data_IF_466711446346
#
_entry.id   IF_466711446346
#
_cell.length_a   1.000
_cell.length_b   1.000
_cell.length_c   1.000
_cell.angle_alpha   90.00
_cell.angle_beta   90.00
_cell.angle_gamma   90.00
#
_symmetry.space_group_name_H-M   'P 1'
#
loop_
_entity.id
_entity.type
_entity.pdbx_description
1 polymer ?
#
# COMPACT_ATOMS: atom_id res chain seq x y z
N UNK A 1 -14.99 -2.38 -12.13
CA UNK A 1 -13.56 -2.80 -11.16
C UNK A 1 -13.90 -4.31 -10.71
N UNK A 2 -13.02 -4.51 -10.43
CA UNK A 2 -12.42 -5.71 -9.82
C UNK A 2 -11.32 -5.61 -8.66
N UNK A 3 -11.63 -6.19 -7.17
CA UNK A 3 -10.39 -5.74 -6.46
C UNK A 3 -10.35 -7.45 -5.61
N UNK A 4 -9.21 -7.96 -5.96
CA UNK A 4 -8.87 -9.23 -5.63
C UNK A 4 -7.94 -9.06 -4.77
N UNK A 5 -7.50 -10.16 -3.55
CA UNK A 5 -6.53 -10.07 -2.30
C UNK A 5 -5.89 -11.07 -2.48
N UNK A 6 -4.77 -10.91 -1.73
CA UNK A 6 -3.73 -12.22 -1.47
C UNK A 6 -2.95 -11.92 -0.34
N UNK A 7 -2.97 -13.08 0.74
CA UNK A 7 -2.16 -12.51 1.84
C UNK A 7 -0.70 -13.43 1.85
N UNK A 8 0.17 -12.53 1.40
CA UNK A 8 1.27 -12.84 1.78
C UNK A 8 3.12 -13.11 2.63
N UNK A 9 3.61 -13.88 2.16
CA UNK A 9 5.14 -13.94 3.29
C UNK A 9 4.96 -14.22 4.79
N UNK A 10 5.59 -14.12 5.47
CA UNK A 10 5.48 -14.98 6.84
C UNK A 10 4.86 -13.76 7.81
N UNK A 11 5.35 -11.92 7.26
CA UNK A 11 4.24 -11.22 8.32
C UNK A 11 2.87 -11.56 7.65
N UNK A 12 2.72 -12.09 6.60
CA UNK A 12 0.74 -11.96 6.32
C UNK A 12 0.35 -10.83 6.04
N UNK A 13 1.60 -10.28 5.12
CA UNK A 13 1.05 -8.67 4.70
C UNK A 13 -0.18 -9.14 3.14
N UNK A 14 -1.18 -7.75 3.10
CA UNK A 14 -1.91 -8.01 2.36
C UNK A 14 -1.86 -7.28 0.94
N UNK A 15 -1.22 -8.00 0.15
CA UNK A 15 -1.43 -7.44 -1.86
C UNK A 15 -2.75 -7.24 -1.79
N UNK A 16 -2.97 -6.75 -2.73
CA UNK A 16 -4.66 -5.88 -3.51
C UNK A 16 -3.92 -5.99 -5.09
N UNK A 17 -4.68 -6.67 -5.95
CA UNK A 17 -4.71 -6.55 -7.68
C UNK A 17 -6.41 -5.67 -7.37
N UNK A 18 -6.42 -4.39 -8.24
CA UNK A 18 -7.03 -3.86 -8.78
C UNK A 18 -7.31 -3.84 -10.51
N UNK A 19 -8.59 -4.04 -10.58
CA UNK A 19 -8.17 -4.28 -12.28
C UNK A 19 -9.52 -3.35 -12.75
N UNK A 20 -9.36 -2.34 -13.86
CA UNK A 20 -10.36 -1.66 -14.42
C UNK A 20 -10.39 -1.71 -16.06
N UNK A 21 -10.54 -2.63 -16.70
CA UNK A 21 -10.70 -2.40 -18.15
C UNK A 21 -8.97 -3.14 -18.44
N UNK A 22 -8.15 -2.70 -19.41
CA UNK A 22 -6.72 -2.95 -19.48
C UNK A 22 -6.13 -2.34 -18.39
N UNK A 23 -6.20 -1.57 -17.29
CA UNK A 23 -5.51 -1.04 -16.76
C UNK A 23 -5.57 -1.64 -15.19
N UNK A 24 -4.60 -1.78 -14.34
CA UNK A 24 -4.39 -2.45 -13.30
C UNK A 24 -3.28 -1.93 -12.25
N UNK A 25 -3.54 -1.61 -11.61
CA UNK A 25 -3.19 -1.69 -10.02
C UNK A 25 -2.78 -2.80 -8.92
N UNK A 26 -1.29 -3.05 -8.90
CA UNK A 26 -0.80 -3.71 -7.95
C UNK A 26 -0.65 -3.67 -6.33
N UNK A 27 -1.15 -3.13 -5.56
CA UNK A 27 -0.73 -2.72 -4.16
C UNK A 27 -0.12 -3.83 -2.94
N UNK A 28 1.04 -3.31 -2.67
CA UNK A 28 1.94 -4.03 -1.92
C UNK A 28 1.91 -5.65 -2.33
N UNK A 29 2.91 -5.80 -3.50
CA UNK A 29 3.50 -7.07 -3.58
C UNK A 29 4.79 -7.45 -2.64
N UNK A 30 4.41 -7.69 -1.42
CA UNK A 30 5.63 -7.92 -0.70
C UNK A 30 6.26 -9.04 -0.54
N UNK A 31 5.30 -10.61 -1.20
CA UNK A 31 6.37 -11.53 -0.78
C UNK A 31 5.74 -13.06 -1.89
N UNK A 32 6.41 -13.65 -2.28
CA UNK A 32 5.21 -14.50 -2.97
C UNK A 32 5.19 -14.34 -4.29
N UNK A 33 6.07 -14.08 -5.10
CA UNK A 33 5.45 -13.46 -6.68
C UNK A 33 5.00 -14.14 -7.39
N UNK A 34 5.07 -16.10 -7.32
CA UNK A 34 4.02 -16.54 -7.86
C UNK A 34 2.79 -16.44 -7.75
N UNK A 35 2.35 -16.56 -6.66
CA UNK A 35 1.22 -16.39 -5.84
C UNK A 35 0.53 -14.83 -6.36
N UNK A 36 1.03 -13.70 -6.07
CA UNK A 36 0.94 -12.49 -7.12
C UNK A 36 0.75 -12.29 -8.00
N UNK A 37 1.34 -13.22 -9.04
CA UNK A 37 1.50 -13.18 -10.74
C UNK A 37 0.26 -14.56 -10.56
N UNK A 38 -0.18 -15.33 -10.32
CA UNK A 38 -1.24 -16.07 -10.34
C UNK A 38 -2.80 -15.25 -10.55
N UNK A 39 -2.62 -14.16 -8.80
CA UNK A 39 -3.82 -13.65 -8.97
C UNK A 39 -3.97 -12.55 -10.28
N UNK A 40 -2.87 -11.35 -10.60
CA UNK A 40 -2.86 -11.33 -11.54
C UNK A 40 -3.25 -11.58 -12.78
N UNK A 41 -2.84 -12.92 -13.25
CA UNK A 41 -3.48 -13.79 -14.29
C UNK A 41 -5.13 -14.15 -14.18
N UNK A 42 -4.99 -14.37 -13.09
CA UNK A 42 -6.83 -14.66 -12.95
C UNK A 42 -7.60 -14.06 -12.98
N UNK A 43 -7.64 -12.71 -12.67
CA UNK A 43 -8.12 -11.50 -13.09
C UNK A 43 -8.11 -11.02 -14.37
N UNK A 44 -7.60 -11.64 -15.66
CA UNK A 44 -7.37 -11.65 -16.57
C UNK A 44 -7.99 -12.73 -17.53
N UNK A 45 -9.43 -12.87 -17.84
CA UNK A 45 -9.65 -13.94 -18.72
C UNK A 45 -9.39 -13.33 -20.69
N UNK A 46 -9.57 -12.13 -20.52
CA UNK A 46 -8.87 -11.54 -21.78
C UNK A 46 -7.87 -10.42 -22.07
N UNK A 47 -6.74 -10.63 -22.43
CA UNK A 47 -5.88 -9.83 -22.83
C UNK A 47 -5.34 -9.63 -21.47
N UNK A 48 -3.45 -9.25 -22.03
CA UNK A 48 -2.32 -8.59 -21.35
C UNK A 48 -2.80 -7.42 -20.94
N UNK A 49 -2.96 -7.30 -19.71
CA UNK A 49 -3.05 -5.44 -18.96
C UNK A 49 -1.87 -4.64 -20.10
N UNK A 50 -2.19 -3.63 -20.60
CA UNK A 50 -1.65 -3.45 -20.73
C UNK A 50 -0.54 -2.01 -20.06
N UNK A 51 -1.56 -1.60 -19.06
CA UNK A 51 -1.15 -0.97 -17.72
C UNK A 51 -0.74 -1.22 -17.04
N UNK A 52 -0.07 -1.34 -16.39
CA UNK A 52 0.41 -2.77 -14.90
C UNK A 52 1.31 -1.23 -14.09
N UNK A 53 1.02 -0.78 -12.98
CA UNK A 53 1.32 0.20 -11.90
C UNK A 53 1.36 -0.63 -10.23
N UNK A 54 2.51 -0.93 -10.05
CA UNK A 54 3.05 -0.97 -8.79
C UNK A 54 3.40 -0.12 -7.96
N UNK A 55 2.40 0.15 -6.62
CA UNK A 55 2.22 1.06 -5.75
C UNK A 55 2.66 -0.15 -4.46
N UNK A 56 3.75 0.85 -3.66
CA UNK A 56 4.11 0.74 -2.24
C UNK A 56 3.20 1.28 -1.59
N UNK A 57 2.69 1.39 -0.12
CA UNK A 57 2.06 1.85 0.68
C UNK A 57 3.34 2.57 1.53
N UNK A 58 3.88 1.68 1.44
CA UNK A 58 5.73 2.30 2.27
C UNK A 58 6.78 1.27 1.75
N UNK A 59 7.81 1.58 2.60
CA UNK A 59 9.15 0.89 2.09
C UNK A 59 9.34 -0.19 3.16
N UNK A 60 8.83 -1.15 4.13
CA UNK A 60 8.99 -2.35 4.86
C UNK A 60 8.81 -3.19 3.75
N UNK A 61 10.20 -4.20 4.02
CA UNK A 61 10.26 -5.78 3.15
C UNK A 61 8.95 -6.37 2.94
N UNK A 62 7.87 -6.41 3.47
CA UNK A 62 6.72 -7.60 3.61
C UNK A 62 5.53 -6.73 2.85
N UNK A 63 6.17 -5.32 2.16
CA UNK A 63 5.15 -4.79 1.45
C UNK A 63 5.81 -4.59 -0.16
N UNK A 64 7.24 -5.06 -0.46
CA UNK A 64 7.94 -4.74 -1.25
C UNK A 64 8.66 -6.15 -1.91
N UNK A 65 8.90 -7.02 -0.85
CA UNK A 65 9.68 -7.98 -1.07
C UNK A 65 9.34 -8.86 -3.29
N UNK A 66 7.77 -8.69 -3.21
CA UNK A 66 8.03 -9.44 -4.78
C UNK A 66 8.00 -8.26 -6.18
N UNK A 67 8.08 -7.03 -5.61
CA UNK A 67 8.36 -5.77 -6.49
C UNK A 67 9.42 -5.98 -7.70
N UNK A 68 10.20 -5.96 -7.69
CA UNK A 68 11.15 -6.81 -9.05
C UNK A 68 10.83 -7.73 -9.58
N UNK A 69 10.32 -8.76 -9.49
CA UNK A 69 9.70 -10.20 -10.09
C UNK A 69 8.63 -9.49 -10.97
N UNK A 70 7.56 -8.99 -10.09
CA UNK A 70 6.28 -8.73 -10.57
C UNK A 70 6.26 -7.19 -11.67
N UNK A 71 7.51 -6.30 -11.14
CA UNK A 71 7.46 -5.24 -12.39
C UNK A 71 8.01 -6.26 -13.63
N UNK A 72 9.20 -6.76 -13.42
CA UNK A 72 9.89 -7.61 -14.64
C UNK A 72 8.61 -8.26 -15.89
N UNK A 73 8.13 -9.23 -14.98
CA UNK A 73 7.06 -10.07 -15.44
C UNK A 73 5.83 -9.61 -16.10
N UNK A 74 5.07 -8.47 -15.53
CA UNK A 74 4.20 -7.57 -16.19
C UNK A 74 4.71 -6.29 -17.09
N UNK A 75 6.40 -5.86 -17.36
CA UNK A 75 6.42 -4.81 -17.55
C UNK A 75 6.04 -3.56 -17.07
N UNK A 76 5.77 -3.62 -15.11
CA UNK A 76 5.06 -2.82 -14.91
C UNK A 76 6.09 -1.78 -14.25
N UNK A 77 5.68 -0.46 -14.20
CA UNK A 77 5.62 0.68 -13.03
C UNK A 77 5.87 0.73 -11.75
N UNK A 78 7.18 0.82 -11.16
CA UNK A 78 6.90 1.16 -9.36
C UNK A 78 6.77 1.93 -8.67
N UNK A 79 5.90 2.34 -8.28
CA UNK A 79 5.58 3.63 -7.48
C UNK A 79 5.68 3.76 -6.37
N UNK A 80 6.23 4.77 -4.93
CA UNK A 80 6.29 4.82 -3.23
C UNK A 80 6.42 6.14 -3.40
N UNK A 81 6.00 6.20 -1.76
CA UNK A 81 6.03 7.62 -1.44
C UNK A 81 7.06 8.28 -1.23
N UNK A 82 7.23 9.03 -1.48
CA UNK A 82 8.82 10.02 -1.49
C UNK A 82 9.94 9.93 -0.79
N UNK A 83 9.23 10.17 0.65
CA UNK A 83 10.23 10.06 1.54
C UNK A 83 10.72 8.67 1.66
N UNK A 84 10.21 7.26 1.28
CA UNK A 84 10.48 5.99 1.30
C UNK A 84 11.46 5.81 -0.13
N UNK A 85 11.44 6.61 -0.66
CA UNK A 85 12.04 6.24 -2.02
C UNK A 85 13.10 5.55 -2.06
N UNK A 86 14.66 6.23 -1.38
CA UNK A 86 15.53 5.51 -0.87
C UNK A 86 15.32 4.34 -0.41
N UNK A 87 14.69 4.32 0.79
CA UNK A 87 14.89 3.30 1.50
C UNK A 87 14.35 1.92 0.99
N UNK A 88 13.41 1.86 -0.09
CA UNK A 88 13.39 0.21 -0.60
C UNK A 88 14.63 -0.18 -1.23
N UNK A 89 15.56 0.51 -1.53
CA UNK A 89 16.83 0.38 -2.11
C UNK A 89 18.08 -0.27 -1.00
N UNK A 90 17.63 0.26 0.27
CA UNK A 90 18.26 -0.40 1.49
C UNK A 90 17.82 -1.33 2.64
N UNK A 91 17.75 -2.58 2.75
CA UNK A 91 17.63 -3.30 3.80
C UNK A 91 17.81 -2.96 5.20
N UNK A 92 18.65 -2.16 5.39
CA UNK A 92 18.57 -1.46 6.96
C UNK A 92 17.56 -0.57 7.01
N UNK A 93 17.02 -0.30 6.61
CA UNK A 93 15.92 0.77 6.50
C UNK A 93 14.57 0.65 5.94
N UNK A 94 14.20 -0.37 5.07
CA UNK A 94 13.04 -1.14 4.99
C UNK A 94 12.76 -2.35 5.97
N UNK A 95 13.69 -2.68 7.16
CA UNK A 95 13.77 -2.97 8.30
C UNK A 95 13.55 -4.24 8.48
N UNK A 96 14.17 -5.01 7.44
CA UNK A 96 14.62 -6.74 8.15
C UNK A 96 15.42 -7.43 7.16
N UNK A 97 16.56 -6.58 7.48
CA UNK A 97 17.89 -6.62 7.29
C UNK A 97 18.46 -8.29 7.86
N UNK A 98 17.96 -8.39 9.37
CA UNK A 98 18.00 -9.44 9.93
C UNK A 98 17.65 -11.00 9.20
N UNK A 99 17.22 -11.19 8.21
CA UNK A 99 16.35 -12.31 7.51
C UNK A 99 16.90 -12.69 6.27
N UNK A 100 18.41 -11.94 5.82
CA UNK A 100 19.35 -12.92 4.96
C UNK A 100 18.41 -12.58 3.55
N UNK A 101 17.15 -11.88 3.51
CA UNK A 101 16.92 -12.36 2.20
C UNK A 101 17.30 -10.52 1.64
N UNK A 102 17.31 -10.34 0.29
CA UNK A 102 18.14 -9.45 -0.49
C UNK A 102 16.23 -8.91 -1.08
N UNK A 103 15.60 -7.72 -0.52
CA UNK A 103 14.45 -7.23 -0.53
C UNK A 103 14.81 -5.85 -1.45
N UNK A 104 16.19 -5.68 -1.86
CA UNK A 104 16.00 -4.48 -2.83
C UNK A 104 15.63 -4.05 -3.52
N UNK A 105 14.39 -3.02 -4.35
CA UNK A 105 13.79 -3.05 -5.22
C UNK A 105 14.93 -2.11 -5.50
N UNK A 106 15.08 -2.23 -7.42
CA UNK A 106 15.92 -1.94 -8.13
C UNK A 106 15.46 -1.21 -8.98
N UNK A 107 14.58 -0.54 -9.01
CA UNK A 107 13.96 0.75 -9.60
C UNK A 107 12.77 1.52 -9.11
N UNK A 108 12.83 2.65 -9.23
CA UNK A 108 11.62 3.24 -8.69
C UNK A 108 11.22 4.32 -9.86
N UNK A 109 10.19 4.35 -10.31
CA UNK A 109 9.57 4.79 -11.63
C UNK A 109 9.35 6.30 -11.04
N UNK A 110 8.18 6.08 -10.28
CA UNK A 110 7.62 7.33 -9.54
C UNK A 110 7.83 7.55 -8.19
N UNK A 111 7.99 9.35 -7.46
CA UNK A 111 8.10 8.93 -6.39
C UNK A 111 6.57 9.85 -5.87
N UNK A 112 6.05 9.68 -4.95
CA UNK A 112 4.84 10.27 -4.90
C UNK A 112 4.67 11.12 -3.82
N UNK A 113 4.22 12.02 -3.95
CA UNK A 113 3.75 13.33 -2.83
C UNK A 113 2.33 13.57 -2.65
N UNK A 114 1.95 14.07 -1.32
CA UNK A 114 0.63 14.29 -0.94
C UNK A 114 -0.24 15.00 -2.10
N UNK A 115 -1.57 14.87 -2.64
CA UNK A 115 -2.59 14.89 -3.37
C UNK A 115 -1.94 14.50 -4.76
N UNK A 116 -1.03 13.63 -4.71
CA UNK A 116 -0.86 13.03 -6.47
C UNK A 116 -2.04 12.32 -6.38
N UNK A 117 -2.30 12.23 -7.83
CA UNK A 117 -3.68 10.69 -8.19
C UNK A 117 -2.70 9.44 -9.45
N UNK A 118 -3.08 8.72 -8.78
CA UNK A 118 -3.10 7.25 -9.49
C UNK A 118 -4.52 6.90 -10.50
N UNK A 119 -4.03 6.63 -11.86
CA UNK A 119 -5.09 6.13 -12.54
C UNK A 119 -5.52 5.20 -12.32
N UNK A 120 -6.85 4.59 -12.51
CA UNK A 120 -7.16 2.93 -12.55
C UNK A 120 -8.49 3.58 -13.74
N UNK A 121 -8.37 3.14 -14.94
CA UNK A 121 -9.55 3.66 -16.03
C UNK A 121 -9.98 5.11 -15.83
N UNK A 122 -11.58 4.88 -15.24
CA UNK A 122 -12.29 6.10 -15.18
C UNK A 122 -11.92 6.51 -13.62
N UNK A 123 -10.99 5.99 -12.81
CA UNK A 123 -11.05 5.92 -11.19
C UNK A 123 -9.78 6.75 -10.87
N UNK A 124 -9.84 7.52 -9.89
CA UNK A 124 -8.56 8.41 -9.23
C UNK A 124 -8.41 7.93 -7.53
N UNK A 125 -7.17 7.50 -7.81
CA UNK A 125 -6.61 7.10 -6.28
C UNK A 125 -5.60 8.31 -5.79
N UNK A 126 -6.63 9.21 -5.16
CA UNK A 126 -5.51 10.18 -4.50
C UNK A 126 -4.56 9.78 -3.55
N UNK A 127 -3.41 9.91 -3.67
CA UNK A 127 -2.26 9.66 -2.88
C UNK A 127 -2.71 10.60 -0.95
N UNK A 128 -2.33 10.40 -0.57
CA UNK A 128 -2.39 10.97 0.96
C UNK A 128 -1.11 10.16 1.97
N UNK A 129 -0.30 11.58 2.20
CA UNK A 129 1.03 11.19 2.76
C UNK A 129 0.48 10.99 4.09
N UNK A 130 0.96 9.66 4.81
CA UNK A 130 0.16 9.31 6.09
C UNK A 130 1.47 9.06 6.70
N UNK A 131 2.58 10.06 7.36
CA UNK A 131 3.84 9.77 7.90
C UNK A 131 3.84 9.03 9.05
N UNK A 132 4.73 8.57 10.19
CA UNK A 132 4.37 7.77 11.34
C UNK A 132 4.87 6.30 11.48
N UNK A 133 4.50 5.19 10.70
CA UNK A 133 4.97 4.22 10.79
C UNK A 133 6.43 4.18 9.71
N UNK A 134 6.16 4.58 8.57
CA UNK A 134 7.53 5.21 7.93
C UNK A 134 7.34 6.53 7.68
N UNK A 135 8.23 7.29 7.26
CA UNK A 135 8.40 8.98 6.90
C UNK A 135 7.55 8.79 5.14
N UNK A 136 7.86 8.38 4.45
CA UNK A 136 7.12 8.17 3.33
C UNK A 136 5.60 7.22 3.36
N UNK A 137 5.14 6.63 4.14
CA UNK A 137 4.29 5.83 4.33
C UNK A 137 2.86 6.88 3.77
N UNK A 138 1.93 6.05 2.70
CA UNK A 138 1.00 6.21 1.75
C UNK A 138 -0.40 5.97 2.06
N UNK A 139 -1.34 6.16 2.28
CA UNK A 139 -2.92 5.92 2.02
C UNK A 139 -2.93 6.29 0.20
N UNK A 140 -4.19 5.55 -0.30
CA UNK A 140 -4.58 5.58 -1.55
C UNK A 140 -5.99 5.91 -1.15
N UNK A 141 -6.66 6.79 -1.19
CA UNK A 141 -8.10 7.51 -1.08
C UNK A 141 -8.88 7.23 -2.73
N UNK A 142 -10.47 6.80 -3.10
CA UNK A 142 -10.57 6.91 -4.14
C UNK A 142 -12.17 7.18 -3.40
N UNK A 143 -12.60 8.36 -3.89
CA UNK A 143 -13.79 9.15 -3.34
C UNK A 143 -15.31 8.63 -3.77
N UNK A 144 -14.38 8.14 -5.54
CA UNK A 144 -15.97 7.32 -6.21
C UNK A 144 -16.36 6.11 -5.67
N UNK A 145 -15.49 5.18 -4.82
CA UNK A 145 -15.47 3.85 -4.58
C UNK A 145 -15.70 3.77 -2.73
N UNK A 146 -15.59 5.50 -2.14
CA UNK A 146 -15.53 5.54 -1.02
C UNK A 146 -14.27 4.26 -0.22
N UNK A 147 -13.39 4.08 -0.75
CA UNK A 147 -12.38 3.06 -0.81
C UNK A 147 -11.22 3.37 -0.48
N UNK A 148 -10.27 3.06 0.74
CA UNK A 148 -8.85 3.42 0.86
C UNK A 148 -8.24 2.45 1.50
N UNK A 149 -7.22 2.44 0.72
CA UNK A 149 -5.95 1.47 0.95
C UNK A 149 -5.10 2.52 2.11
N UNK A 150 -4.64 1.60 2.84
CA UNK A 150 -4.34 2.23 4.30
C UNK A 150 -3.08 1.41 4.58
N UNK A 151 -2.01 0.56 3.66
CA UNK A 151 -0.90 0.22 4.15
C UNK A 151 -0.77 -0.26 5.82
N UNK A 152 -0.01 0.16 6.64
CA UNK A 152 0.39 0.25 7.96
C UNK A 152 0.13 1.48 8.80
N UNK A 153 -0.98 2.00 8.24
CA UNK A 153 -1.18 3.21 8.41
C UNK A 153 -2.38 3.44 9.57
N UNK A 154 -3.14 2.20 9.47
CA UNK A 154 -4.45 2.37 10.03
C UNK A 154 -5.13 0.78 9.59
N UNK A 155 -5.63 -0.33 10.72
CA UNK A 155 -5.94 -1.28 10.74
C UNK A 155 -7.29 -1.35 11.65
N UNK A 156 -7.74 -2.24 11.47
CA UNK A 156 -8.78 -3.14 12.17
C UNK A 156 -8.50 -2.81 13.72
N UNK A 157 -8.88 -2.03 14.54
CA UNK A 157 -8.72 -1.68 15.64
C UNK A 157 -7.53 -1.02 16.46
N UNK A 158 -6.58 -0.88 15.26
CA UNK A 158 -5.21 -0.42 15.27
C UNK A 158 -4.63 0.64 14.81
N UNK A 159 -3.51 0.73 14.91
CA UNK A 159 -2.68 1.85 13.58
C UNK A 159 -1.57 1.05 13.79
N UNK A 160 -0.42 1.45 12.55
CA UNK A 160 0.72 0.79 13.04
C UNK A 160 2.23 1.38 13.49
N UNK A 161 2.81 0.53 14.02
CA UNK A 161 3.63 0.73 15.04
C UNK A 161 4.45 1.86 14.36
N UNK A 162 5.18 2.52 15.20
CA UNK A 162 6.36 3.41 15.13
C UNK A 162 7.56 3.37 15.80
N UNK A 163 7.88 2.50 16.67
CA UNK A 163 8.76 1.98 17.71
C UNK A 163 10.10 1.39 16.38
N UNK A 164 9.55 1.26 14.85
CA UNK A 164 10.96 1.16 13.81
C UNK A 164 11.92 2.07 13.89
N UNK A 165 12.80 1.58 12.96
CA UNK A 165 13.48 2.55 12.55
C UNK A 165 12.60 3.68 11.36
N UNK A 166 12.95 5.33 11.66
CA UNK A 166 12.77 6.04 10.94
C UNK A 166 10.85 5.94 11.37
N UNK A 167 10.35 5.48 12.42
CA UNK A 167 9.06 5.62 12.93
C UNK A 167 8.93 6.95 13.95
N UNK A 168 7.57 7.72 13.66
CA UNK A 168 7.32 8.52 14.51
C UNK A 168 5.92 8.52 15.11
N UNK A 169 5.78 8.72 16.60
CA UNK A 169 4.70 8.12 16.76
C UNK A 169 3.82 9.84 16.79
N UNK A 170 4.31 11.12 17.10
CA UNK A 170 3.77 12.08 16.53
C UNK A 170 3.23 12.44 15.52
N UNK A 171 4.37 12.20 14.33
CA UNK A 171 3.64 12.21 13.27
C UNK A 171 2.34 11.45 12.90
N UNK A 172 2.30 9.76 13.49
CA UNK A 172 1.19 9.16 13.79
C UNK A 172 0.03 9.83 14.09
N UNK A 173 0.58 10.49 15.25
CA UNK A 173 -1.12 11.11 15.87
C UNK A 173 -1.65 12.30 14.97
N UNK A 174 -0.40 12.78 14.11
CA UNK A 174 -1.34 13.99 13.31
C UNK A 174 -2.12 13.52 11.94
N UNK A 175 -0.89 12.16 11.70
CA UNK A 175 -1.97 11.89 10.66
C UNK A 175 -2.94 10.82 10.98
N UNK A 176 -3.37 10.30 12.09
CA UNK A 176 -4.84 9.77 12.26
C UNK A 176 -5.78 10.95 12.50
N UNK A 177 -5.39 11.86 13.16
CA UNK A 177 -6.17 13.21 12.97
C UNK A 177 -6.83 13.45 12.04
N UNK A 178 -5.71 13.91 10.57
CA UNK A 178 -5.86 14.02 9.62
C UNK A 178 -6.76 12.87 9.02
N UNK A 179 -6.50 11.68 9.31
CA UNK A 179 -7.65 10.39 8.51
C UNK A 179 -8.98 10.48 8.49
N UNK A 180 -9.23 11.03 10.34
CA UNK A 180 -10.66 11.37 10.94
C UNK A 180 -11.32 12.53 10.03
N UNK A 181 -10.69 12.92 8.89
CA UNK A 181 -11.89 13.93 8.80
C UNK A 181 -12.20 13.29 7.28
N UNK A 182 -12.35 12.03 6.69
CA UNK A 182 -13.00 11.29 5.76
C UNK A 182 -13.79 10.51 6.18
N UNK A 183 -15.14 10.56 5.22
CA UNK A 183 -16.00 10.36 5.48
C UNK A 183 -15.94 8.67 6.20
N UNK A 184 -17.22 8.13 7.33
CA UNK A 184 -17.77 7.33 7.62
C UNK A 184 -17.52 6.10 7.22
N UNK A 185 -18.29 6.18 6.01
CA UNK A 185 -18.39 4.82 4.95
C UNK A 185 -17.43 4.40 4.33
N UNK A 186 -16.30 5.08 4.70
CA UNK A 186 -14.56 4.72 3.73
C UNK A 186 -14.86 3.07 4.00
N UNK A 187 -14.73 2.40 3.37
CA UNK A 187 -13.65 1.27 3.63
C UNK A 187 -12.27 0.85 3.60
N UNK A 188 -12.16 0.44 4.63
CA UNK A 188 -10.59 0.45 4.83
C UNK A 188 -9.80 -0.75 4.56
N UNK A 189 -8.66 -0.74 3.40
CA UNK A 189 -8.50 -2.28 2.86
C UNK A 189 -6.41 -1.85 3.93
N UNK A 190 -6.25 -2.60 4.85
CA UNK A 190 -4.87 -2.56 5.38
C UNK A 190 -4.18 -3.17 5.03
N UNK A 191 -2.61 -2.96 5.16
CA UNK A 191 -1.40 -3.73 4.78
C UNK A 191 -1.83 -4.97 5.63
N UNK A 192 -2.17 -5.17 6.83
CA UNK A 192 -2.60 -6.29 7.27
C UNK A 192 -4.29 -6.44 8.20
N UNK A 193 -4.40 -7.73 7.91
CA UNK A 193 -5.68 -8.14 8.95
C UNK A 193 -7.10 -7.64 8.12
N UNK A 194 -7.90 -7.76 8.78
CA UNK A 194 -9.48 -7.88 7.88
C UNK A 194 -9.18 -6.06 7.32
N UNK A 195 -10.49 -6.24 6.70
CA UNK A 195 -11.09 -4.76 5.92
C UNK A 195 -11.99 -4.22 7.44
N UNK A 196 -12.04 -2.83 7.65
CA UNK A 196 -13.06 -2.34 8.17
C UNK A 196 -13.29 -1.19 7.39
N UNK A 197 -14.22 0.03 8.38
CA UNK A 197 -14.72 1.37 8.17
C UNK A 197 -14.16 2.20 9.03
N UNK A 198 -13.46 3.17 8.55
CA UNK A 198 -13.33 4.20 8.88
C UNK A 198 -14.69 4.67 10.52
N UNK A 199 -15.63 4.66 10.31
CA UNK A 199 -16.58 5.30 11.04
C UNK A 199 -16.48 4.01 12.52
N UNK A 200 -16.53 2.60 12.42
CA UNK A 200 -15.81 2.13 12.86
C UNK A 200 -15.17 2.18 13.80
N UNK A 201 -13.38 2.45 13.05
CA UNK A 201 -12.27 3.05 13.61
C UNK A 201 -12.16 4.28 14.35
N UNK A 202 -13.28 5.14 14.45
CA UNK A 202 -13.35 6.25 14.84
C UNK A 202 -14.06 6.14 15.71
N UNK A 203 -15.16 5.37 16.04
CA UNK A 203 -15.47 4.80 17.27
C UNK A 203 -15.06 4.15 18.43
N UNK A 204 -13.57 3.55 17.87
CA UNK A 204 -12.78 2.61 19.03
C UNK A 204 -11.24 3.52 18.84
N UNK A 205 -10.90 3.87 18.10
CA UNK A 205 -9.45 4.45 18.34
C UNK A 205 -9.50 6.21 18.41
N UNK A 206 -9.19 6.38 19.48
CA UNK A 206 -8.88 7.85 20.03
C UNK A 206 -8.12 8.58 19.00
N UNK A 207 -7.30 8.47 18.34
CA UNK A 207 -6.68 9.00 17.62
C UNK A 207 -7.06 9.37 16.33
N UNK A 208 -8.59 8.97 16.24
CA UNK A 208 -9.17 9.25 14.79
C UNK A 208 -10.19 10.90 15.51
N UNK A 209 -10.43 10.45 16.57
CA UNK A 209 -10.84 11.39 16.92
C UNK A 209 -10.37 13.26 17.45
N UNK A 210 -10.66 13.72 16.39
CA UNK A 210 -9.66 15.33 16.36
C UNK A 210 -11.00 15.89 17.91
#
# INVERSE_FOLDING_TARGET
>A
MRIDSVVVGSYRANCYVLREGASMIVVDPGDEPAEVLGLIGSAGEAGAADDVQIVASHCHCDHIGAVNEVAEACAASFAVGREDGHAVADPRLSGFDEEGRDYRVEKVDRLLDDGDEIALGPYRFRVISTPGHTPGSVCLYCAELSLMFTGDTLFANGVGRTDFIRGDAEAMRRTCSKLGAYPDSTVLLPGHGPSTRLGVEKARNPLLRA
#
